data_IF_768549220227
#
_entry.id   IF_768549220227
#
_cell.length_a   1.000
_cell.length_b   1.000
_cell.length_c   1.000
_cell.angle_alpha   90.00
_cell.angle_beta   90.00
_cell.angle_gamma   90.00
#
_symmetry.space_group_name_H-M   'P 1'
#
loop_
_entity.id
_entity.type
_entity.pdbx_description
1 polymer ?
#
# COMPACT_ATOMS: atom_id res chain seq x y z
N UNK A 1 -13.42 -25.58 -0.16
CA UNK A 1 -12.95 -24.56 -1.65
C UNK A 1 -12.02 -23.53 -0.47
N UNK A 2 -12.67 -22.57 0.07
CA UNK A 2 -11.98 -21.25 1.10
C UNK A 2 -11.05 -21.41 1.66
N UNK A 3 -10.55 -22.62 2.44
CA UNK A 3 -9.72 -23.54 3.00
C UNK A 3 -7.87 -23.41 2.06
N UNK A 4 -8.56 -23.77 1.06
CA UNK A 4 -7.06 -23.98 0.06
C UNK A 4 -6.22 -22.37 -0.48
N UNK A 5 -7.74 -21.69 -0.63
CA UNK A 5 -7.61 -20.00 -0.88
C UNK A 5 -6.94 -19.31 0.24
N UNK A 6 -7.57 -19.44 1.63
CA UNK A 6 -6.56 -19.13 2.68
C UNK A 6 -5.10 -19.37 3.06
N UNK A 7 -5.07 -21.30 3.21
CA UNK A 7 -3.63 -21.49 3.01
C UNK A 7 -2.71 -20.91 1.62
N UNK A 8 -3.35 -20.48 0.16
CA UNK A 8 -2.54 -19.82 -0.70
C UNK A 8 -2.01 -18.33 -0.44
N UNK A 9 -3.26 -17.55 0.27
CA UNK A 9 -3.13 -15.99 0.41
C UNK A 9 -2.07 -16.48 1.56
N UNK A 10 -2.27 -16.94 2.47
CA UNK A 10 -1.35 -16.63 3.74
C UNK A 10 0.42 -17.45 2.62
N UNK A 11 0.25 -18.37 2.19
CA UNK A 11 1.62 -18.72 1.27
C UNK A 11 2.29 -17.60 0.48
N UNK A 12 1.20 -16.61 -0.21
CA UNK A 12 1.60 -15.46 -1.04
C UNK A 12 2.03 -14.06 -0.13
N UNK A 13 1.19 -14.18 1.36
CA UNK A 13 1.21 -12.98 2.30
C UNK A 13 3.14 -13.30 2.34
N UNK A 14 3.16 -14.55 2.55
CA UNK A 14 4.70 -14.52 3.68
C UNK A 14 6.17 -13.98 1.64
N UNK A 15 5.52 -15.03 0.97
CA UNK A 15 6.09 -14.77 -0.07
C UNK A 15 7.12 -13.10 -0.57
N UNK A 16 5.72 -12.31 -0.43
CA UNK A 16 5.43 -10.92 -0.39
C UNK A 16 6.16 -10.12 0.54
N UNK A 17 5.81 -10.42 2.11
CA UNK A 17 6.55 -10.01 3.28
C UNK A 17 7.89 -10.36 3.25
N UNK A 18 8.55 -11.15 2.73
CA UNK A 18 10.38 -11.60 2.02
C UNK A 18 10.21 -10.25 1.31
N UNK A 19 9.96 -10.21 0.05
CA UNK A 19 10.39 -9.47 -0.90
C UNK A 19 10.46 -7.85 -0.23
N UNK A 20 9.73 -7.74 0.56
CA UNK A 20 8.83 -6.35 1.49
C UNK A 20 10.13 -6.17 2.11
N UNK A 21 10.80 -7.10 3.11
CA UNK A 21 11.51 -6.52 3.71
C UNK A 21 13.35 -6.55 3.06
N UNK A 22 13.43 -7.08 2.21
CA UNK A 22 14.27 -7.07 0.91
C UNK A 22 14.36 -5.66 0.37
N UNK A 23 13.44 -5.26 0.17
CA UNK A 23 13.15 -3.56 0.01
C UNK A 23 13.00 -2.90 0.76
N UNK A 24 12.84 -2.73 1.65
CA UNK A 24 13.05 -1.95 3.23
C UNK A 24 14.50 -2.21 3.81
N UNK A 25 15.36 -3.18 3.32
CA UNK A 25 16.74 -3.19 3.87
C UNK A 25 17.40 -2.47 3.06
N UNK A 26 17.48 -2.35 1.98
CA UNK A 26 18.11 -1.81 0.51
C UNK A 26 17.26 -0.34 0.08
N UNK A 27 16.46 -0.23 1.00
CA UNK A 27 15.94 1.65 0.94
C UNK A 27 16.27 2.39 2.11
N UNK A 28 16.69 3.78 2.01
CA UNK A 28 16.88 4.69 2.98
C UNK A 28 15.57 6.16 3.01
N UNK A 29 15.26 6.37 4.10
CA UNK A 29 14.28 7.67 4.05
C UNK A 29 14.84 8.59 4.76
N UNK A 30 14.86 9.83 3.73
CA UNK A 30 16.00 10.92 4.74
C UNK A 30 17.52 10.58 4.60
N UNK A 31 17.79 9.98 4.46
CA UNK A 31 19.09 9.17 4.49
C UNK A 31 19.51 8.46 5.71
N UNK A 32 18.47 8.41 6.33
CA UNK A 32 18.93 6.89 6.94
C UNK A 32 17.99 5.74 6.34
N UNK A 33 18.57 4.27 7.18
CA UNK A 33 18.50 3.11 7.04
C UNK A 33 16.89 2.94 7.92
N UNK A 34 15.75 2.50 6.56
CA UNK A 34 14.59 1.80 7.09
C UNK A 34 14.79 0.67 8.01
N UNK A 35 15.91 0.13 8.00
CA UNK A 35 15.99 -1.24 8.86
C UNK A 35 17.41 -0.38 9.25
N UNK A 36 17.34 -0.36 10.96
CA UNK A 36 18.72 0.09 11.70
C UNK A 36 19.28 -0.99 12.10
N UNK A 37 19.08 -2.47 11.56
CA UNK A 37 20.04 -3.44 11.84
C UNK A 37 20.45 -3.87 10.88
N UNK A 38 21.42 -4.11 10.03
CA UNK A 38 21.80 -4.18 8.79
C UNK A 38 22.70 -5.52 9.04
N UNK A 39 23.56 -5.40 9.90
CA UNK A 39 24.77 -6.57 10.38
C UNK A 39 24.69 -7.40 11.81
N UNK A 40 24.99 -8.64 11.30
CA UNK A 40 25.35 -10.05 12.56
C UNK A 40 23.71 -10.44 12.67
N UNK A 41 23.75 -11.28 13.99
CA UNK A 41 22.54 -11.98 14.22
C UNK A 41 21.17 -10.61 14.11
N UNK A 42 21.48 -9.36 14.63
CA UNK A 42 20.24 -8.84 15.05
C UNK A 42 19.74 -8.60 13.20
N UNK A 43 20.52 -8.66 12.75
CA UNK A 43 20.03 -8.48 11.18
C UNK A 43 18.80 -9.70 11.02
N UNK A 44 19.18 -10.86 11.37
CA UNK A 44 18.56 -11.94 11.14
C UNK A 44 17.10 -11.65 12.06
N UNK A 45 17.20 -11.54 12.99
CA UNK A 45 16.18 -11.31 14.45
C UNK A 45 15.01 -10.21 13.50
N UNK A 46 15.62 -9.28 13.42
CA UNK A 46 15.00 -8.07 12.37
C UNK A 46 14.26 -8.63 11.50
N UNK A 47 14.54 -9.40 10.57
CA UNK A 47 13.66 -9.92 9.27
C UNK A 47 12.83 -10.97 9.98
N UNK A 48 12.92 -11.61 10.75
CA UNK A 48 12.44 -12.34 11.05
C UNK A 48 10.73 -11.96 11.68
N UNK A 49 10.88 -10.99 12.27
CA UNK A 49 9.92 -10.21 13.35
C UNK A 49 9.11 -9.69 11.93
N UNK A 50 9.92 -8.71 11.11
CA UNK A 50 8.92 -8.00 10.42
C UNK A 50 8.01 -8.91 9.22
N UNK A 51 8.71 -10.21 8.79
CA UNK A 51 7.81 -11.25 8.04
C UNK A 51 6.91 -11.70 8.50
N UNK A 52 6.86 -11.88 10.16
CA UNK A 52 6.09 -12.65 11.00
C UNK A 52 4.89 -11.49 10.95
N UNK A 53 5.47 -10.02 11.12
CA UNK A 53 4.44 -8.35 11.66
C UNK A 53 3.57 -8.55 10.13
N UNK A 54 4.43 -8.83 9.41
CA UNK A 54 3.55 -8.53 7.97
C UNK A 54 2.58 -9.81 7.51
N UNK A 55 3.25 -10.66 7.78
CA UNK A 55 2.16 -11.38 7.70
C UNK A 55 0.83 -12.11 8.39
N UNK A 56 1.09 -11.56 10.25
CA UNK A 56 0.24 -11.72 10.98
C UNK A 56 -1.02 -10.81 10.61
N UNK A 57 -0.43 -9.39 10.42
CA UNK A 57 -0.95 -8.37 9.43
C UNK A 57 -1.92 -8.91 8.73
N UNK A 58 -1.33 -9.24 7.29
CA UNK A 58 -2.11 -9.99 6.53
C UNK A 58 -3.63 -10.70 6.53
N UNK A 59 -2.68 -12.04 7.55
CA UNK A 59 -3.72 -12.97 7.95
C UNK A 59 -5.18 -12.44 8.94
N UNK A 60 -4.89 -11.53 9.79
CA UNK A 60 -5.87 -10.56 10.29
C UNK A 60 -6.58 -9.89 9.86
N UNK A 61 -6.15 -9.34 8.88
CA UNK A 61 -7.18 -8.49 7.62
C UNK A 61 -7.93 -8.74 7.18
N UNK A 62 -7.43 -10.30 6.39
CA UNK A 62 -7.97 -11.63 6.13
C UNK A 62 -9.25 -11.82 6.66
N UNK A 63 -9.05 -12.43 7.93
CA UNK A 63 -9.76 -12.68 8.66
C UNK A 63 -11.12 -11.50 9.47
N UNK A 64 -10.51 -10.39 9.51
CA UNK A 64 -11.35 -9.27 9.60
C UNK A 64 -12.49 -8.96 8.04
N UNK A 65 -12.36 -9.55 6.78
CA UNK A 65 -12.52 -9.65 5.74
C UNK A 65 -13.95 -11.32 6.04
N UNK A 66 -13.68 -12.02 6.41
CA UNK A 66 -14.53 -12.96 6.51
C UNK A 66 -15.26 -12.76 7.20
N UNK A 67 -14.95 -11.92 9.13
CA UNK A 67 -16.04 -11.69 9.70
C UNK A 67 -17.30 -10.14 8.90
N UNK A 68 -16.70 -9.43 8.58
CA UNK A 68 -17.60 -8.43 7.50
C UNK A 68 -18.49 -9.48 6.68
N UNK A 69 -18.09 -10.31 5.59
CA UNK A 69 -18.85 -10.61 5.03
C UNK A 69 -19.94 -11.54 5.76
N UNK A 70 -19.85 -12.10 7.62
CA UNK A 70 -20.89 -12.78 7.95
C UNK A 70 -21.78 -11.81 8.63
N UNK A 71 -21.30 -10.84 9.03
CA UNK A 71 -22.46 -9.42 9.34
C UNK A 71 -22.78 -8.59 8.28
N UNK A 72 -22.36 -7.68 7.10
CA UNK A 72 -22.18 -6.66 6.54
C UNK A 72 -23.12 -6.91 5.66
N UNK A 73 -23.45 -6.38 4.89
CA UNK A 73 -23.66 -5.98 2.88
C UNK A 73 -22.79 -5.94 1.74
N UNK A 74 -22.36 -7.37 1.27
CA UNK A 74 -21.82 -7.39 0.57
C UNK A 74 -20.26 -8.11 0.18
N UNK A 75 -19.22 -7.99 0.01
CA UNK A 75 -18.18 -9.02 -0.15
C UNK A 75 -16.99 -8.24 1.00
N UNK A 76 -16.88 -8.64 1.92
CA UNK A 76 -16.28 -7.60 2.89
C UNK A 76 -14.33 -7.62 2.85
N UNK A 77 -13.96 -8.75 1.98
CA UNK A 77 -13.07 -8.37 1.18
C UNK A 77 -12.78 -6.83 0.35
N UNK A 78 -13.67 -6.78 -0.40
CA UNK A 78 -13.85 -5.46 -1.40
C UNK A 78 -14.29 -4.07 -0.75
N UNK A 79 -14.74 -4.23 0.60
CA UNK A 79 -15.25 -3.43 1.34
C UNK A 79 -13.89 -2.65 2.26
N UNK A 80 -13.14 -3.95 2.42
CA UNK A 80 -11.72 -3.55 3.50
C UNK A 80 -10.42 -2.64 1.96
N UNK A 81 -10.86 -3.13 1.19
CA UNK A 81 -9.84 -2.51 -0.26
C UNK A 81 -10.22 -1.00 -0.57
N UNK A 82 -11.44 -0.80 -0.22
CA UNK A 82 -12.06 0.18 -0.67
C UNK A 82 -11.67 1.23 0.81
N UNK A 83 -12.05 0.85 1.64
CA UNK A 83 -11.88 1.93 2.84
C UNK A 83 -10.03 2.11 2.96
N UNK A 84 -9.59 0.99 2.63
CA UNK A 84 -7.72 1.31 2.33
C UNK A 84 -7.58 2.35 0.94
N UNK A 85 -8.40 2.08 0.28
CA UNK A 85 -7.99 2.98 -0.85
C UNK A 85 -8.71 4.43 -0.75
N UNK A 86 -9.62 4.55 0.32
CA UNK A 86 -10.54 6.14 0.28
C UNK A 86 -9.62 6.66 1.52
N UNK A 87 -9.08 6.00 2.92
CA UNK A 87 -8.18 6.13 3.60
C UNK A 87 -7.07 7.90 2.94
N UNK A 88 -6.40 7.19 2.15
CA UNK A 88 -5.55 7.64 1.30
C UNK A 88 -5.09 8.70 0.49
N UNK A 89 -6.80 8.95 0.10
CA UNK A 89 -7.27 9.95 -0.85
C UNK A 89 -6.87 11.45 -0.18
N UNK A 90 -6.95 11.75 0.85
CA UNK A 90 -6.50 12.96 1.73
C UNK A 90 -5.19 13.06 1.40
N UNK A 91 -4.25 12.26 1.54
CA UNK A 91 -2.76 12.47 1.60
C UNK A 91 -2.49 12.78 -0.44
N UNK A 92 -3.12 11.70 -1.08
CA UNK A 92 -2.62 12.56 -2.65
C UNK A 92 -3.39 13.81 -2.93
N UNK A 93 -4.99 14.02 -2.29
CA UNK A 93 -5.12 15.76 -2.56
C UNK A 93 -4.05 16.83 -2.19
N UNK A 94 -3.37 16.35 -1.00
CA UNK A 94 -2.82 17.18 -0.13
C UNK A 94 -1.19 17.07 -1.14
N UNK A 95 -0.38 16.48 -1.68
CA UNK A 95 0.32 16.25 -2.90
C UNK A 95 0.35 16.67 -3.67
N UNK A 96 -1.34 15.78 -4.58
CA UNK A 96 -1.16 17.07 -5.95
C UNK A 96 -1.48 18.68 -5.94
N UNK A 97 -2.09 18.92 -4.50
CA UNK A 97 -2.14 20.39 -4.44
C UNK A 97 -0.55 21.37 -4.21
N UNK A 98 -0.17 20.20 -3.48
CA UNK A 98 1.65 20.95 -3.19
C UNK A 98 2.45 21.14 -4.33
N UNK A 99 2.06 19.95 -5.29
CA UNK A 99 2.94 20.29 -7.35
C UNK A 99 1.97 21.55 -7.70
N UNK A 100 0.91 21.67 -7.85
CA UNK A 100 -0.05 22.59 -8.05
C UNK A 100 0.69 24.01 -8.03
N UNK A 101 0.79 24.19 -6.39
CA UNK A 101 1.12 25.21 -5.90
C UNK A 101 2.78 25.26 -6.63
N UNK A 102 3.67 24.39 -6.04
CA UNK A 102 5.26 24.24 -7.44
C UNK A 102 4.59 24.90 -8.23
N UNK A 103 4.09 24.44 -9.40
CA UNK A 103 4.26 25.13 -10.79
C UNK A 103 3.70 26.42 -10.92
N UNK A 104 3.10 27.09 -10.01
CA UNK A 104 2.68 28.17 -9.82
C UNK A 104 3.67 29.17 -9.78
N UNK A 105 5.03 28.97 -8.87
CA UNK A 105 5.78 29.75 -8.27
C UNK A 105 6.99 29.52 -8.80
N UNK A 106 7.34 28.50 -10.25
CA UNK A 106 8.86 28.29 -11.35
C UNK A 106 8.13 28.04 -12.43
N UNK A 107 7.21 28.52 -13.22
CA UNK A 107 7.26 28.38 -14.38
C UNK A 107 8.40 27.61 -15.47
N UNK A 108 9.05 27.75 -15.16
CA UNK A 108 10.62 27.55 -16.13
C UNK A 108 11.30 25.96 -15.84
N UNK A 109 11.06 25.71 -14.76
CA UNK A 109 11.36 24.19 -14.54
C UNK A 109 10.63 23.15 -14.18
N UNK A 110 9.20 23.81 -13.70
CA UNK A 110 8.22 22.96 -13.27
C UNK A 110 6.69 23.08 -13.94
N UNK A 111 7.15 23.26 -15.62
CA UNK A 111 6.44 23.18 -17.05
C UNK A 111 5.93 21.77 -16.91
N UNK A 112 6.61 21.00 -16.77
CA UNK A 112 6.13 19.39 -17.00
C UNK A 112 5.30 19.07 -15.65
N UNK A 113 5.20 20.09 -14.47
CA UNK A 113 4.09 19.38 -13.40
C UNK A 113 2.41 19.87 -13.95
N UNK A 114 2.37 21.07 -14.72
CA UNK A 114 0.98 21.60 -15.35
C UNK A 114 0.62 20.27 -16.08
N UNK A 115 1.06 19.33 -16.51
CA UNK A 115 0.65 18.26 -17.76
C UNK A 115 0.47 17.02 -16.49
N UNK A 116 1.38 16.60 -16.19
CA UNK A 116 0.97 15.80 -14.57
C UNK A 116 0.61 15.44 -13.71
N UNK A 117 0.27 16.79 -13.44
CA UNK A 117 -0.91 17.01 -12.23
C UNK A 117 -2.43 16.08 -12.79
N UNK A 118 -2.71 17.03 -13.18
CA UNK A 118 -4.30 16.29 -14.10
C UNK A 118 -3.93 15.02 -14.83
N UNK A 119 -2.81 14.52 -15.53
CA UNK A 119 -2.81 13.03 -15.99
C UNK A 119 -2.71 11.89 -14.97
N UNK A 120 -2.07 12.43 -13.73
CA UNK A 120 -2.13 11.66 -12.51
C UNK A 120 -3.44 11.52 -11.83
N UNK A 121 -4.33 12.60 -11.60
CA UNK A 121 -5.58 12.97 -10.89
C UNK A 121 -6.30 11.73 -11.96
N UNK A 122 -6.57 11.75 -13.32
CA UNK A 122 -7.71 11.34 -14.36
C UNK A 122 -6.77 9.85 -14.30
N UNK A 123 -5.61 9.30 -13.62
CA UNK A 123 -5.32 8.06 -14.33
C UNK A 123 -5.97 7.95 -12.61
N UNK A 124 -6.03 8.10 -11.38
CA UNK A 124 -5.91 7.81 -10.13
C UNK A 124 -8.04 7.91 -9.54
N UNK A 125 -8.59 8.63 -11.05
CA UNK A 125 -10.00 8.87 -10.81
C UNK A 125 -10.77 7.53 -11.70
N UNK A 126 -9.80 7.01 -13.01
CA UNK A 126 -9.88 5.65 -13.60
C UNK A 126 -9.32 4.55 -12.73
N UNK A 127 -8.61 4.77 -11.77
CA UNK A 127 -8.11 3.53 -10.84
C UNK A 127 -9.80 3.44 -9.85
N UNK A 128 -10.06 4.21 -9.30
CA UNK A 128 -11.09 4.19 -8.08
C UNK A 128 -12.70 3.59 -9.26
N UNK A 129 -13.14 4.05 -10.52
CA UNK A 129 -14.01 3.74 -11.26
C UNK A 129 -13.54 2.74 -11.56
N UNK A 130 -12.83 2.14 -12.01
CA UNK A 130 -12.93 0.15 -12.01
C UNK A 130 -12.34 -0.61 -11.24
N UNK A 131 -12.41 0.08 -10.29
CA UNK A 131 -12.14 -0.52 -9.07
C UNK A 131 -13.65 -0.78 -8.12
N UNK A 132 -14.30 0.43 -8.40
CA UNK A 132 -15.76 0.39 -7.84
C UNK A 132 -17.02 -0.34 -9.22
N UNK A 133 -16.51 -0.07 -9.88
CA UNK A 133 -17.57 -1.00 -11.38
C UNK A 133 -17.39 -2.11 -11.70
N UNK A 134 -15.78 -2.37 -11.34
CA UNK A 134 -15.66 -4.23 -11.76
C UNK A 134 -15.55 -5.19 -10.84
N UNK A 135 -16.35 -4.41 -9.62
CA UNK A 135 -16.66 -5.68 -8.32
C UNK A 135 -18.17 -4.98 -8.07
#
# INVERSE_FOLDING_TARGET
LGTITRYVAVGLALAQAVAYYFYLRNNSYGGVPIVKYTTGWQSVFAAFVIILTFTAGAALIMWLGEQVNQHGVGNGISIILFAGIVSRMPHVLNTLGAFWQAANQDPSSYGKYYFLVPLFAVLFLLMMWVIVFMY
#
